data_IF_241830467768
#
_entry.id   IF_241830467768
#
_cell.length_a   1.000
_cell.length_b   1.000
_cell.length_c   1.000
_cell.angle_alpha   90.00
_cell.angle_beta   90.00
_cell.angle_gamma   90.00
#
_symmetry.space_group_name_H-M   'P 1'
#
loop_
_entity.id
_entity.type
_entity.pdbx_description
1 polymer ?
#
# COMPACT_ATOMS: atom_id res chain seq x y z
N UNK A 1 8.96 -15.18 4.75
CA UNK A 1 8.83 -16.22 4.01
C UNK A 1 8.58 -17.32 4.59
N UNK A 2 8.58 -17.63 5.78
CA UNK A 2 7.59 -18.96 5.99
C UNK A 2 6.52 -18.40 7.00
N UNK A 3 5.78 -17.65 6.53
CA UNK A 3 4.33 -16.98 6.98
C UNK A 3 3.21 -17.59 7.09
N UNK A 4 2.91 -18.06 5.83
CA UNK A 4 2.19 -18.73 5.31
C UNK A 4 2.10 -20.36 4.71
N UNK A 5 1.00 -20.96 4.39
CA UNK A 5 0.58 -22.39 4.35
C UNK A 5 1.63 -23.15 3.29
N UNK A 6 1.84 -22.06 2.06
CA UNK A 6 2.35 -22.41 0.50
C UNK A 6 4.21 -22.34 0.75
N UNK A 7 4.55 -21.96 1.89
CA UNK A 7 5.68 -22.29 2.06
C UNK A 7 6.32 -22.90 3.47
N UNK A 8 5.00 -23.35 3.94
CA UNK A 8 5.69 -24.69 4.78
C UNK A 8 4.89 -24.68 6.56
N UNK A 9 4.56 -23.08 7.14
CA UNK A 9 4.55 -22.86 8.17
C UNK A 9 2.92 -23.91 8.55
N UNK A 10 2.41 -24.33 9.65
CA UNK A 10 1.49 -25.00 10.19
C UNK A 10 0.59 -24.49 11.11
N UNK A 11 0.72 -23.18 11.82
CA UNK A 11 0.02 -22.73 13.03
C UNK A 11 -0.84 -21.88 12.74
N UNK A 12 -1.27 -21.27 11.42
CA UNK A 12 -2.54 -20.64 11.14
C UNK A 12 -2.36 -21.01 9.63
N UNK A 13 -4.32 -21.18 9.02
CA UNK A 13 -4.63 -21.62 7.67
C UNK A 13 -4.39 -20.11 7.13
N UNK A 14 -4.21 -20.52 5.80
CA UNK A 14 -4.42 -19.38 4.96
C UNK A 14 -5.02 -20.46 3.16
N UNK A 15 -6.17 -20.64 3.74
CA UNK A 15 -6.35 -21.39 2.06
C UNK A 15 -6.78 -20.73 1.00
N UNK A 16 -6.84 -19.33 1.49
CA UNK A 16 -7.15 -18.56 -0.08
C UNK A 16 -5.84 -18.90 -0.93
N UNK A 17 -4.71 -18.21 0.19
CA UNK A 17 -3.38 -18.00 -0.51
C UNK A 17 -2.89 -19.61 -0.94
N UNK A 18 -3.06 -20.84 0.07
CA UNK A 18 -2.61 -22.07 -0.81
C UNK A 18 -3.42 -22.32 -2.48
N UNK A 19 -4.52 -21.99 -2.42
CA UNK A 19 -5.10 -22.02 -4.18
C UNK A 19 -4.47 -21.12 -4.51
N UNK A 20 -4.10 -19.84 -3.99
CA UNK A 20 -3.65 -18.38 -5.25
C UNK A 20 -2.18 -19.37 -5.44
N UNK A 21 -1.28 -19.98 -4.98
CA UNK A 21 -0.04 -20.84 -5.12
C UNK A 21 0.03 -22.23 -5.72
N UNK A 22 -1.27 -22.65 -5.94
CA UNK A 22 -1.44 -23.74 -6.65
C UNK A 22 -2.19 -23.63 -7.83
N UNK A 23 -3.02 -22.53 -8.01
CA UNK A 23 -3.40 -22.44 -9.26
C UNK A 23 -2.17 -20.97 -10.01
N UNK A 24 -1.90 -20.84 -9.21
CA UNK A 24 -0.32 -19.83 -9.94
C UNK A 24 1.50 -20.04 -9.74
N UNK A 25 2.06 -19.08 -9.28
CA UNK A 25 3.74 -19.34 -9.59
C UNK A 25 4.02 -18.86 -7.71
N UNK A 26 4.62 -19.89 -7.49
CA UNK A 26 5.39 -19.74 -6.13
C UNK A 26 7.26 -19.31 -6.05
N UNK A 27 7.27 -18.35 -6.09
CA UNK A 27 9.03 -17.68 -5.91
C UNK A 27 9.50 -18.14 -4.83
N UNK A 28 10.32 -18.85 -4.97
CA UNK A 28 11.32 -19.40 -3.65
C UNK A 28 12.65 -18.25 -3.89
N UNK A 29 12.96 -17.74 -4.21
CA UNK A 29 13.82 -16.96 -4.53
C UNK A 29 13.94 -15.44 -5.09
N UNK A 30 12.13 -15.09 -4.45
CA UNK A 30 12.08 -13.26 -4.86
C UNK A 30 12.67 -12.46 -3.30
N UNK A 31 13.25 -11.70 -3.53
CA UNK A 31 13.67 -10.91 -2.19
C UNK A 31 12.99 -9.43 -2.44
N UNK A 32 12.98 -8.83 -1.15
CA UNK A 32 12.58 -7.75 -1.34
C UNK A 32 13.85 -6.77 -1.51
N UNK A 33 13.44 -5.42 -2.10
CA UNK A 33 14.74 -4.43 -2.08
C UNK A 33 15.06 -3.91 -1.19
N UNK A 34 14.49 -3.70 -0.23
CA UNK A 34 15.55 -3.31 1.20
C UNK A 34 14.73 -4.22 2.46
N UNK A 35 15.72 -3.83 3.23
CA UNK A 35 15.47 -4.95 4.59
C UNK A 35 14.06 -3.81 5.61
N UNK A 36 13.69 -2.55 5.01
CA UNK A 36 12.87 -1.91 5.65
C UNK A 36 11.57 -1.77 5.11
N UNK A 37 10.71 -1.23 5.54
CA UNK A 37 9.17 -0.97 5.11
C UNK A 37 9.85 0.43 3.61
N UNK A 38 10.18 1.50 4.20
CA UNK A 38 10.00 2.77 2.87
C UNK A 38 10.72 2.60 1.66
N UNK A 39 11.93 2.23 1.88
CA UNK A 39 13.09 1.92 0.74
C UNK A 39 12.50 0.48 -0.14
N UNK A 40 11.56 -0.40 0.53
CA UNK A 40 11.29 -1.81 0.43
C UNK A 40 10.08 -1.15 -0.98
N UNK A 41 9.36 -1.02 -0.09
CA UNK A 41 8.16 0.09 -0.76
C UNK A 41 8.84 0.54 -2.22
N UNK A 42 9.09 1.80 -1.70
CA UNK A 42 10.09 2.49 -3.01
C UNK A 42 10.21 1.60 -4.25
N UNK A 43 11.43 0.85 -3.95
CA UNK A 43 11.97 -0.01 -4.66
C UNK A 43 11.04 -1.05 -5.65
N UNK A 44 9.75 -1.58 -4.97
CA UNK A 44 8.83 -2.40 -5.65
C UNK A 44 8.31 -1.57 -6.79
N UNK A 45 7.72 -0.15 -5.91
CA UNK A 45 6.80 0.39 -6.82
C UNK A 45 7.77 1.23 -8.12
N UNK A 46 8.82 1.83 -7.99
CA UNK A 46 9.41 2.63 -9.05
C UNK A 46 10.73 0.94 -9.77
N UNK A 47 10.55 0.58 -9.13
CA UNK A 47 11.94 -0.30 -9.73
C UNK A 47 13.35 -0.72 -9.50
N UNK A 48 13.65 0.76 -8.77
CA UNK A 48 14.95 0.96 -8.81
C UNK A 48 15.48 0.47 -7.06
N UNK A 49 16.60 -0.28 -7.31
CA UNK A 49 17.27 -0.63 -5.74
C UNK A 49 17.58 0.80 -5.05
N UNK A 50 17.53 0.52 -3.50
CA UNK A 50 17.94 1.56 -2.47
C UNK A 50 19.23 2.25 -2.87
N UNK A 51 20.01 2.01 -3.92
CA UNK A 51 20.93 2.84 -4.44
C UNK A 51 20.85 3.84 -5.38
N UNK A 52 19.94 3.47 -6.17
CA UNK A 52 19.32 4.77 -6.60
C UNK A 52 17.83 5.29 -7.03
N UNK A 53 17.40 4.86 -5.82
CA UNK A 53 15.56 5.26 -5.49
C UNK A 53 15.87 6.16 -4.62
N UNK A 54 15.27 6.87 -4.41
CA UNK A 54 14.88 8.21 -3.68
C UNK A 54 14.91 8.59 -1.96
N UNK A 55 13.87 7.06 -1.48
CA UNK A 55 13.65 6.55 -0.40
C UNK A 55 14.70 5.49 -0.24
N UNK A 56 15.62 5.76 0.88
CA UNK A 56 16.72 4.99 0.75
C UNK A 56 16.82 4.67 2.63
N UNK A 57 16.13 4.68 3.26
CA UNK A 57 15.75 4.52 4.74
C UNK A 57 14.38 4.66 5.22
N UNK A 58 13.98 4.56 6.20
CA UNK A 58 12.92 4.98 7.08
C UNK A 58 12.85 6.71 8.17
N UNK A 59 12.01 7.26 8.18
CA UNK A 59 12.51 8.64 8.63
C UNK A 59 12.92 8.25 10.34
N UNK A 60 14.00 8.53 10.47
CA UNK A 60 14.33 8.23 11.95
C UNK A 60 13.81 9.15 12.85
N UNK A 61 13.42 9.19 13.75
CA UNK A 61 13.07 9.58 15.02
C UNK A 61 14.10 11.42 15.50
N UNK A 62 15.28 11.06 14.48
CA UNK A 62 16.28 12.37 14.96
C UNK A 62 16.45 12.75 13.40
N UNK A 63 16.32 14.17 13.37
CA UNK A 63 16.60 14.45 12.19
C UNK A 63 17.95 14.43 10.96
N UNK A 64 18.18 13.18 10.94
CA UNK A 64 18.63 12.58 10.41
C UNK A 64 18.90 13.05 8.45
N UNK A 65 18.11 13.86 7.86
CA UNK A 65 18.24 14.31 7.01
C UNK A 65 18.12 13.46 5.31
N UNK A 66 17.95 12.50 5.97
CA UNK A 66 17.66 10.94 4.73
C UNK A 66 15.98 11.65 4.26
N UNK A 67 15.93 11.58 2.53
CA UNK A 67 14.81 11.49 2.15
C UNK A 67 13.85 10.43 2.57
N UNK A 68 12.89 10.87 2.91
CA UNK A 68 12.03 9.25 3.27
C UNK A 68 10.58 10.04 2.24
N UNK A 69 10.42 10.77 1.45
CA UNK A 69 9.01 11.21 0.68
C UNK A 69 9.71 10.38 -1.00
N UNK A 70 8.51 9.90 -1.38
CA UNK A 70 8.93 9.46 -2.41
C UNK A 70 8.98 11.06 -3.74
N UNK A 71 10.00 10.90 -4.50
CA UNK A 71 10.36 11.76 -5.46
C UNK A 71 9.18 11.96 -6.43
N UNK A 72 8.98 13.55 -6.93
CA UNK A 72 7.89 13.28 -8.07
C UNK A 72 9.50 13.17 -9.72
N UNK A 73 10.46 12.78 -9.36
CA UNK A 73 11.00 12.67 -10.74
C UNK A 73 11.10 10.90 -10.79
N UNK A 74 10.26 9.93 -9.65
CA UNK A 74 10.35 8.57 -10.16
C UNK A 74 9.23 8.40 -10.41
N UNK A 75 9.15 7.60 -11.43
CA UNK A 75 7.82 6.73 -12.15
C UNK A 75 7.87 5.48 -11.39
N UNK A 76 6.19 5.78 -11.11
CA UNK A 76 5.51 4.62 -10.21
C UNK A 76 5.19 3.28 -11.13
N UNK A 77 5.53 2.00 -10.88
CA UNK A 77 4.05 1.20 -11.14
C UNK A 77 2.95 1.35 -11.70
N UNK A 78 2.22 2.10 -10.84
CA UNK A 78 1.01 3.08 -10.86
C UNK A 78 0.72 4.05 -11.87
N UNK A 79 2.15 5.09 -11.79
CA UNK A 79 1.84 5.47 -13.19
C UNK A 79 1.88 4.89 -14.53
N UNK A 80 2.97 4.05 -14.40
CA UNK A 80 2.90 3.12 -16.15
C UNK A 80 1.78 2.67 -16.43
N UNK A 81 0.75 1.78 -15.07
CA UNK A 81 -0.50 1.32 -15.07
C UNK A 81 -1.41 2.37 -15.71
N UNK A 82 -1.79 3.13 -15.02
CA UNK A 82 -2.53 4.58 -15.49
C UNK A 82 -2.56 4.65 -16.63
N UNK A 83 -1.25 5.23 -16.84
CA UNK A 83 -0.71 5.51 -18.36
C UNK A 83 -1.06 4.41 -19.19
N UNK A 84 -1.66 3.32 -19.31
CA UNK A 84 -1.72 2.42 -20.03
C UNK A 84 -3.39 1.80 -19.69
N UNK A 85 -3.93 2.60 -19.02
CA UNK A 85 -5.88 2.80 -19.43
C UNK A 85 -6.19 1.94 -17.78
N UNK A 86 -5.37 1.75 -16.32
CA UNK A 86 -5.98 0.94 -15.94
C UNK A 86 -6.65 1.60 -14.73
N UNK A 87 -7.05 1.42 -14.14
CA UNK A 87 -7.62 2.12 -12.50
C UNK A 87 -7.06 1.37 -11.94
N UNK A 88 -6.22 2.74 -10.30
CA UNK A 88 -5.34 2.84 -9.82
C UNK A 88 -5.49 2.72 -8.30
N UNK A 89 -5.49 1.34 -7.38
CA UNK A 89 -5.58 2.15 -5.81
C UNK A 89 -4.95 1.62 -5.05
N UNK A 90 -4.39 1.88 -4.15
CA UNK A 90 -3.76 1.78 -3.18
C UNK A 90 -4.38 1.61 -1.52
N UNK A 91 -4.52 0.76 -0.87
CA UNK A 91 -5.31 0.81 0.39
C UNK A 91 -4.45 0.22 1.73
N UNK A 92 -4.02 0.56 2.66
CA UNK A 92 -3.78 -0.07 3.42
C UNK A 92 -2.03 0.87 3.67
N UNK A 93 -1.08 0.69 4.10
CA UNK A 93 0.14 1.69 4.13
C UNK A 93 1.03 1.84 2.97
N UNK A 94 1.14 3.32 3.39
CA UNK A 94 1.89 4.60 1.98
C UNK A 94 3.44 4.29 2.75
N UNK A 95 3.59 5.39 3.68
CA UNK A 95 5.17 4.90 4.41
C UNK A 95 6.13 6.02 3.72
N UNK A 96 5.28 6.76 2.60
CA UNK A 96 6.64 7.76 2.00
C UNK A 96 6.07 8.97 1.71
N UNK A 97 5.27 9.01 2.77
CA UNK A 97 4.71 10.60 2.54
C UNK A 97 4.72 11.28 4.02
N UNK A 98 6.01 11.51 4.50
CA UNK A 98 6.48 11.53 5.99
C UNK A 98 6.43 12.72 6.62
N UNK A 99 6.79 13.79 5.53
CA UNK A 99 7.46 15.00 5.76
C UNK A 99 6.39 15.94 6.67
N UNK A 100 6.64 17.28 7.54
CA UNK A 100 5.53 17.56 8.51
C UNK A 100 6.26 18.99 8.28
N UNK A 101 5.41 20.08 7.37
CA UNK A 101 3.92 19.60 6.92
C UNK A 101 4.04 18.45 5.63
N UNK A 102 3.05 17.99 5.45
CA UNK A 102 2.66 16.88 4.40
C UNK A 102 3.25 17.73 2.86
N UNK A 103 3.88 16.67 2.82
CA UNK A 103 4.70 17.19 1.04
C UNK A 103 3.44 16.51 0.20
N UNK A 104 2.35 17.05 -0.22
CA UNK A 104 1.30 16.57 -1.28
C UNK A 104 1.63 15.51 -2.23
N UNK A 105 3.02 16.38 -3.12
CA UNK A 105 3.52 15.48 -4.25
C UNK A 105 4.20 14.26 -3.73
N UNK A 106 3.90 14.00 -3.01
CA UNK A 106 4.42 12.59 -2.53
C UNK A 106 3.26 11.35 -1.45
N UNK A 107 2.53 12.26 -1.78
CA UNK A 107 1.01 11.22 -1.60
C UNK A 107 1.15 10.33 -3.04
N UNK A 108 -0.08 9.16 -2.55
CA UNK A 108 -0.26 8.38 -3.64
C UNK A 108 -0.95 8.54 -4.43
N UNK A 109 -1.70 9.95 -4.66
CA UNK A 109 -2.63 10.19 -5.58
C UNK A 109 -1.70 11.16 -6.69
N UNK A 110 -0.50 11.69 -6.69
CA UNK A 110 0.26 12.42 -6.98
C UNK A 110 1.51 11.10 -7.44
N UNK A 111 1.57 10.39 -7.21
CA UNK A 111 2.47 8.83 -7.33
C UNK A 111 1.72 7.74 -8.18
N UNK A 112 0.72 8.51 -8.92
CA UNK A 112 0.21 7.16 -10.17
C UNK A 112 -1.49 7.01 -9.59
N UNK A 113 -1.76 6.93 -8.53
CA UNK A 113 -2.63 6.15 -7.67
C UNK A 113 -4.31 6.95 -7.58
N UNK A 114 -5.29 6.48 -8.33
CA UNK A 114 -6.46 7.36 -8.73
C UNK A 114 -6.88 7.17 -7.12
N UNK A 115 -7.10 6.00 -6.42
CA UNK A 115 -7.20 6.08 -5.21
C UNK A 115 -6.76 5.74 -3.71
N UNK A 116 -6.63 6.15 -2.72
CA UNK A 116 -5.81 6.35 -2.01
C UNK A 116 -7.01 5.81 -0.51
N UNK A 117 -6.45 4.70 0.17
CA UNK A 117 -7.25 4.61 1.51
C UNK A 117 -6.19 4.37 2.87
N UNK A 118 -5.82 5.03 3.56
CA UNK A 118 -5.08 4.24 4.58
C UNK A 118 -4.11 4.86 5.34
N UNK A 119 -3.00 4.39 5.78
CA UNK A 119 -1.95 5.24 6.83
C UNK A 119 -0.65 6.20 5.71
N UNK A 120 -0.80 7.11 5.96
CA UNK A 120 0.12 8.28 5.07
C UNK A 120 2.13 7.68 5.94
N UNK A 121 1.85 7.29 7.18
CA UNK A 121 3.02 7.31 7.50
C UNK A 121 3.33 5.98 7.92
N UNK A 122 4.94 5.75 8.06
CA UNK A 122 4.90 4.71 8.44
C UNK A 122 4.77 3.96 10.39
N UNK A 123 4.43 5.39 10.86
CA UNK A 123 4.83 5.00 11.99
C UNK A 123 2.94 5.03 12.89
N UNK A 124 2.43 5.48 11.86
CA UNK A 124 0.90 4.82 12.67
C UNK A 124 0.60 3.95 11.69
N UNK A 125 0.99 3.24 10.88
CA UNK A 125 1.00 1.74 10.59
C UNK A 125 1.45 0.99 11.53
N UNK A 126 2.01 1.32 12.68
CA UNK A 126 2.54 0.26 13.55
C UNK A 126 1.43 0.25 14.49
N UNK A 127 0.25 0.84 14.65
CA UNK A 127 -0.69 1.43 16.00
C UNK A 127 -2.33 0.72 14.87
N UNK A 128 -2.99 -0.13 15.19
CA UNK A 128 -3.82 -0.77 14.38
C UNK A 128 -5.37 -0.15 14.58
N UNK A 129 -4.77 1.01 16.22
CA UNK A 129 -6.14 1.61 16.08
C UNK A 129 -5.82 3.28 16.07
N UNK A 130 -5.24 3.78 15.10
CA UNK A 130 -4.35 4.84 14.43
C UNK A 130 -5.94 5.93 14.49
N UNK A 131 -5.60 7.09 15.13
CA UNK A 131 -7.06 8.11 15.22
C UNK A 131 -7.41 8.55 13.71
N UNK A 132 -6.11 8.48 12.79
CA UNK A 132 -6.20 9.47 11.72
C UNK A 132 -5.92 8.30 10.62
N UNK A 133 -6.63 8.06 9.66
CA UNK A 133 -6.37 7.45 8.40
C UNK A 133 -5.99 8.63 7.28
N UNK A 134 -5.99 8.28 6.32
CA UNK A 134 -6.28 9.02 4.91
C UNK A 134 -6.95 8.50 4.03
N UNK A 135 -7.87 9.19 3.43
CA UNK A 135 -8.46 9.10 1.81
C UNK A 135 -8.63 9.88 0.99
N UNK A 136 -7.73 9.59 0.01
CA UNK A 136 -6.95 10.63 -0.80
C UNK A 136 -6.19 11.12 0.03
N UNK A 137 -6.48 12.80 -0.15
CA UNK A 137 -5.46 13.95 0.36
C UNK A 137 -6.24 14.87 1.80
N UNK A 138 -7.33 13.78 1.84
CA UNK A 138 -8.00 14.46 2.87
C UNK A 138 -8.03 13.59 4.33
N UNK A 139 -7.65 13.44 5.48
CA UNK A 139 -7.74 13.06 6.78
C UNK A 139 -9.46 12.61 6.87
N UNK A 140 -8.94 11.19 7.23
CA UNK A 140 -10.51 10.04 7.75
C UNK A 140 -10.59 10.34 9.10
N UNK A 141 -10.89 11.01 9.79
CA UNK A 141 -10.90 10.29 11.70
C UNK A 141 -12.27 9.37 12.17
N UNK A 142 -11.40 8.70 12.77
CA UNK A 142 -12.06 7.49 13.61
C UNK A 142 -12.14 7.73 15.13
N UNK A 143 -12.71 8.77 15.50
CA UNK A 143 -13.52 9.56 16.86
C UNK A 143 -13.19 8.56 18.09
N UNK A 144 -13.25 7.19 17.53
CA UNK A 144 -12.98 6.12 19.06
C UNK A 144 -12.07 5.63 19.01
N UNK A 145 -10.74 5.82 18.31
CA UNK A 145 -9.84 5.04 18.23
C UNK A 145 -8.63 5.74 19.09
N UNK A 146 -8.36 5.10 20.06
CA UNK A 146 -7.11 4.88 21.27
C UNK A 146 -5.88 3.96 20.86
N UNK A 147 -5.14 4.23 20.13
CA UNK A 147 -3.92 3.64 19.68
C UNK A 147 -3.28 2.66 21.03
N UNK A 148 -2.86 3.40 22.06
CA UNK A 148 -2.11 3.43 23.27
C UNK A 148 -2.88 2.46 24.00
N UNK A 149 -4.61 2.13 23.98
CA UNK A 149 -5.43 1.26 24.21
C UNK A 149 -6.24 0.53 23.87
N UNK A 150 -5.63 0.47 22.59
CA UNK A 150 -6.23 -0.85 21.45
C UNK A 150 -7.89 -0.63 21.23
N UNK A 151 -8.23 0.72 21.48
CA UNK A 151 -9.59 0.53 21.38
C UNK A 151 -10.10 1.11 20.58
N UNK A 152 -11.40 1.16 19.83
CA UNK A 152 -12.21 1.66 18.53
C UNK A 152 -12.23 0.62 17.18
N UNK A 153 -12.37 1.38 15.87
CA UNK A 153 -12.26 0.22 14.94
C UNK A 153 -10.80 -0.03 14.56
N UNK A 154 -10.79 -1.31 14.17
CA UNK A 154 -9.58 -2.21 13.82
C UNK A 154 -9.33 -1.74 12.01
N UNK A 155 -7.81 -0.95 11.86
CA UNK A 155 -8.01 -0.55 10.85
C UNK A 155 -8.40 -1.44 9.58
N UNK A 156 -7.53 -2.48 9.87
CA UNK A 156 -7.22 -3.87 8.83
C UNK A 156 -9.09 -4.05 8.44
N UNK A 157 -10.17 -4.42 9.39
CA UNK A 157 -11.40 -4.46 8.88
C UNK A 157 -11.73 -3.48 8.16
N UNK A 158 -11.50 -2.21 8.31
CA UNK A 158 -11.58 -1.06 7.09
C UNK A 158 -10.96 -0.90 5.68
N UNK A 159 -9.69 -1.66 6.17
CA UNK A 159 -8.86 -1.96 4.49
C UNK A 159 -9.53 -3.04 3.58
N UNK A 160 -9.74 -4.14 4.74
CA UNK A 160 -10.63 -5.40 3.93
C UNK A 160 -12.13 -5.06 3.28
N UNK A 161 -12.75 -4.17 4.08
CA UNK A 161 -14.14 -3.56 3.66
C UNK A 161 -14.17 -2.49 2.34
N UNK A 162 -12.90 -1.57 2.43
CA UNK A 162 -12.58 -0.70 1.34
C UNK A 162 -11.77 -1.26 -0.08
N UNK A 163 -11.66 -2.60 -0.01
CA UNK A 163 -10.51 -3.06 -1.13
C UNK A 163 -11.98 -4.06 -1.26
N UNK A 164 -12.75 -4.96 -0.80
CA UNK A 164 -13.96 -5.08 -1.35
C UNK A 164 -14.51 -4.25 -1.94
N UNK A 165 -14.94 -3.53 -1.52
CA UNK A 165 -15.96 -2.30 -2.08
C UNK A 165 -15.52 -1.80 -3.84
N UNK A 166 -13.97 -1.82 -3.46
CA UNK A 166 -13.41 -1.02 -4.58
C UNK A 166 -12.98 -2.22 -6.12
N UNK A 167 -13.19 -3.41 -5.33
CA UNK A 167 -13.20 -4.76 -6.76
C UNK A 167 -14.34 -4.68 -7.13
N UNK A 168 -15.67 -4.80 -6.08
CA UNK A 168 -16.96 -4.77 -6.45
C UNK A 168 -17.18 -3.92 -7.65
N UNK A 169 -16.92 -2.32 -7.50
CA UNK A 169 -16.60 -1.19 -8.59
C UNK A 169 -16.29 -1.19 -9.60
N UNK A 170 -15.00 -1.92 -9.50
CA UNK A 170 -14.62 -1.98 -11.05
C UNK A 170 -14.98 -3.27 -11.43
N UNK A 171 -15.77 -4.08 -10.68
CA UNK A 171 -16.45 -5.40 -11.78
C UNK A 171 -17.94 -4.82 -12.32
N UNK A 172 -18.68 -3.99 -11.60
CA UNK A 172 -19.72 -3.68 -12.05
C UNK A 172 -19.31 -2.48 -13.54
N UNK A 173 -18.56 -1.05 -13.31
CA UNK A 173 -18.12 -0.67 -14.32
C UNK A 173 -17.78 -1.57 -15.54
N UNK A 174 -16.83 -2.80 -15.03
CA UNK A 174 -16.40 -3.69 -16.58
C UNK A 174 -17.74 -3.95 -17.13
N UNK A 175 -18.97 -4.98 -16.55
CA UNK A 175 -20.21 -4.99 -16.85
C UNK A 175 -21.10 -4.14 -18.00
N UNK A 176 -20.94 -2.85 -17.32
CA UNK A 176 -21.39 -1.76 -18.22
C UNK A 176 -21.37 -0.95 -19.10
N UNK A 177 -20.24 -1.97 -20.01
CA UNK A 177 -19.13 -0.85 -21.03
C UNK A 177 -18.82 -1.96 -21.80
N UNK A 178 -19.62 -2.90 -22.44
CA UNK A 178 -20.06 -2.99 -24.02
C UNK A 178 -18.70 -3.26 -24.73
N UNK A 179 -17.75 -2.01 -24.59
CA UNK A 179 -16.92 -1.47 -25.87
C UNK A 179 -15.59 -1.99 -24.72
N UNK A 180 -15.48 -1.82 -23.86
CA UNK A 180 -13.99 -2.60 -23.47
C UNK A 180 -13.76 -2.91 -21.34
N UNK A 181 -13.79 -3.65 -21.34
CA UNK A 181 -13.12 -3.88 -19.97
C UNK A 181 -12.12 -2.34 -19.44
N UNK A 182 -12.26 -1.92 -18.67
CA UNK A 182 -11.30 -1.21 -18.19
C UNK A 182 -10.70 -2.06 -17.08
N UNK A 183 -9.01 -2.82 -16.76
CA UNK A 183 -8.20 -3.44 -15.91
C UNK A 183 -7.97 -2.15 -14.56
N UNK A 184 -8.10 -2.89 -13.65
CA UNK A 184 -7.40 -2.35 -12.24
C UNK A 184 -6.45 -2.81 -11.94
N UNK A 185 -5.86 -1.99 -11.12
CA UNK A 185 -4.09 -2.41 -10.45
C UNK A 185 -4.81 -2.39 -9.01
N UNK A 186 -4.77 -2.64 -8.17
CA UNK A 186 -4.53 -2.35 -6.65
C UNK A 186 -4.08 -3.37 -5.81
N UNK A 187 -3.18 -1.98 -5.39
CA UNK A 187 -2.15 -2.34 -3.73
C UNK A 187 -2.72 -2.57 -2.44
N UNK A 188 -2.57 -3.89 -2.26
CA UNK A 188 -3.16 -4.10 -1.06
C UNK A 188 -2.02 -4.31 -0.08
N UNK A 189 -2.18 -3.32 0.95
CA UNK A 189 -1.19 -3.10 1.86
C UNK A 189 -1.10 -3.04 3.36
N UNK A 190 -1.60 -3.97 3.85
CA UNK A 190 -2.08 -4.66 4.96
C UNK A 190 -0.71 -4.18 6.10
#
# INVERSE_FOLDING_TARGET
>A
YGDIEPFGQKLIKTPNLNRLADDGIKLTQHYAGSTVCGPSRASLLTGFHSGHGSVRGNPKWTNSGNPVDLSTNDTTLAHILKNNGYNTAIIGKWGMAEQVPTNINAMPNAQGFDYFFGYKTHVAAHHYYWPTLFENNNEYKLKDNDYLKNQGKYTHDLFTEKALNYIVKQGETTQANEAGKQPFFLYLAY
#
